data_IF_139144958218
#
_entry.id   IF_139144958218
#
_cell.length_a   1.000
_cell.length_b   1.000
_cell.length_c   1.000
_cell.angle_alpha   90.00
_cell.angle_beta   90.00
_cell.angle_gamma   90.00
#
_symmetry.space_group_name_H-M   'P 1'
#
loop_
_entity.id
_entity.type
_entity.pdbx_description
1 polymer ?
#
# COMPACT_ATOMS: atom_id res chain seq x y z
N UNK A 1 21.56 -4.08 -27.45
CA UNK A 1 20.29 -4.93 -28.16
C UNK A 1 19.84 -5.63 -28.69
N UNK A 2 19.32 -6.41 -28.51
CA UNK A 2 19.02 -7.86 -29.27
C UNK A 2 19.05 -7.60 -31.27
N UNK A 3 19.94 -8.71 -31.86
CA UNK A 3 20.33 -8.66 -32.93
C UNK A 3 19.72 -9.11 -33.97
N UNK A 4 18.53 -10.25 -33.57
CA UNK A 4 17.96 -11.25 -34.12
C UNK A 4 16.78 -10.85 -33.56
N UNK A 5 15.95 -11.90 -34.78
CA UNK A 5 14.17 -12.22 -34.48
C UNK A 5 14.03 -13.03 -33.27
N UNK A 6 15.04 -14.02 -32.98
CA UNK A 6 14.81 -14.72 -32.31
C UNK A 6 15.46 -14.84 -30.44
N UNK A 7 16.27 -13.96 -30.77
CA UNK A 7 16.73 -12.94 -29.31
C UNK A 7 15.63 -12.35 -29.04
N UNK A 8 14.78 -11.85 -29.76
CA UNK A 8 14.01 -10.53 -29.33
C UNK A 8 12.65 -11.53 -28.92
N UNK A 9 12.26 -13.23 -29.07
CA UNK A 9 11.25 -13.45 -29.03
C UNK A 9 11.70 -14.13 -27.47
N UNK A 10 12.91 -14.25 -27.73
CA UNK A 10 13.11 -15.46 -26.00
C UNK A 10 13.14 -14.64 -25.07
N UNK A 11 13.45 -13.37 -25.73
CA UNK A 11 13.32 -11.98 -24.40
C UNK A 11 12.00 -11.83 -23.65
N UNK A 12 11.23 -12.10 -24.92
CA UNK A 12 9.30 -11.81 -25.31
C UNK A 12 8.81 -13.08 -24.30
N UNK A 13 9.09 -13.97 -24.23
CA UNK A 13 9.24 -15.01 -23.70
C UNK A 13 9.26 -14.96 -22.10
N UNK A 14 10.61 -14.72 -21.94
CA UNK A 14 11.18 -14.46 -20.45
C UNK A 14 10.39 -13.26 -19.58
N UNK A 15 10.08 -12.26 -20.32
CA UNK A 15 9.12 -11.42 -20.01
C UNK A 15 7.52 -10.96 -19.67
N UNK A 16 7.42 -11.98 -20.64
CA UNK A 16 5.73 -13.01 -20.19
C UNK A 16 5.82 -13.71 -19.12
N UNK A 17 6.79 -14.30 -18.57
CA UNK A 17 7.07 -15.64 -17.49
C UNK A 17 7.33 -14.32 -16.53
N UNK A 18 7.96 -13.69 -16.60
CA UNK A 18 8.05 -12.79 -14.98
C UNK A 18 6.72 -11.52 -14.95
N UNK A 19 6.05 -11.59 -15.79
CA UNK A 19 5.30 -10.93 -15.93
C UNK A 19 4.11 -11.26 -14.78
N UNK A 20 3.67 -13.15 -15.66
CA UNK A 20 2.75 -13.93 -14.71
C UNK A 20 3.47 -14.12 -13.21
N UNK A 21 4.82 -14.35 -13.18
CA UNK A 21 4.94 -14.05 -11.53
C UNK A 21 4.69 -12.82 -10.83
N UNK A 22 4.83 -11.46 -11.46
CA UNK A 22 4.15 -10.55 -10.74
C UNK A 22 2.91 -10.24 -10.60
N UNK A 23 2.30 -10.94 -11.48
CA UNK A 23 1.12 -11.00 -11.47
C UNK A 23 0.39 -12.05 -10.26
N UNK A 24 1.01 -13.29 -9.89
CA UNK A 24 0.93 -13.92 -9.50
C UNK A 24 1.15 -13.35 -7.35
N UNK A 25 2.86 -12.46 -7.78
CA UNK A 25 2.83 -11.87 -5.76
C UNK A 25 1.96 -10.76 -6.36
N UNK A 26 0.89 -9.85 -6.90
CA UNK A 26 0.26 -9.06 -6.93
C UNK A 26 -1.09 -9.48 -6.11
N UNK A 27 -1.49 -11.11 -6.99
CA UNK A 27 -2.53 -11.37 -5.79
C UNK A 27 -2.63 -12.02 -4.34
N UNK A 28 -1.36 -12.23 -4.41
CA UNK A 28 -1.05 -13.24 -3.09
C UNK A 28 -0.94 -11.37 -2.32
N UNK A 29 -0.77 -10.13 -2.39
CA UNK A 29 -0.52 -9.30 -1.43
C UNK A 29 -2.04 -8.47 -1.39
N UNK A 30 -2.83 -8.65 -2.24
CA UNK A 30 -4.13 -8.37 -2.52
C UNK A 30 -4.84 -9.15 -1.44
N UNK A 31 -4.86 -10.61 -1.26
CA UNK A 31 -5.62 -11.04 -0.64
C UNK A 31 -5.04 -10.82 0.91
N UNK A 32 -3.59 -10.80 1.03
CA UNK A 32 -2.79 -10.77 2.52
C UNK A 32 -3.29 -9.32 3.00
N UNK A 33 -3.64 -8.11 1.79
CA UNK A 33 -4.28 -7.04 2.64
C UNK A 33 -5.56 -7.13 2.84
N UNK A 34 -6.45 -8.09 1.69
CA UNK A 34 -8.06 -8.13 2.58
C UNK A 34 -7.98 -9.18 3.75
N UNK A 35 -7.50 -9.93 4.14
CA UNK A 35 -7.23 -10.71 5.20
C UNK A 35 -7.20 -9.88 6.55
N UNK A 36 -5.96 -8.89 6.43
CA UNK A 36 -5.73 -8.59 7.54
C UNK A 36 -6.51 -7.36 7.38
N UNK A 37 -6.91 -6.14 7.12
CA UNK A 37 -7.66 -5.64 6.90
C UNK A 37 -9.58 -5.94 7.35
N UNK A 38 -9.87 -7.21 6.97
CA UNK A 38 -10.79 -7.52 7.53
C UNK A 38 -11.16 -7.70 9.04
N UNK A 39 -10.26 -8.28 9.38
CA UNK A 39 -9.16 -8.76 10.69
C UNK A 39 -9.10 -7.81 11.59
N UNK A 40 -8.83 -6.45 10.99
CA UNK A 40 -8.41 -5.18 11.86
C UNK A 40 -10.04 -4.64 11.84
N UNK A 41 -10.83 -5.27 10.87
CA UNK A 41 -12.46 -4.20 10.90
C UNK A 41 -13.33 -5.35 11.48
N UNK A 42 -12.77 -6.49 12.20
CA UNK A 42 -13.50 -7.31 13.58
C UNK A 42 -13.11 -6.56 14.63
N UNK A 43 -12.16 -6.54 14.90
CA UNK A 43 -11.56 -6.03 16.12
C UNK A 43 -12.40 -4.35 16.43
N UNK A 44 -12.60 -3.56 15.36
CA UNK A 44 -13.06 -2.48 15.59
C UNK A 44 -14.73 -2.61 15.83
N UNK A 45 -15.47 -3.62 14.80
CA UNK A 45 -16.58 -4.02 15.30
C UNK A 45 -16.51 -4.71 16.73
N UNK A 46 -15.55 -5.37 17.49
CA UNK A 46 -15.85 -5.68 18.92
C UNK A 46 -15.46 -4.61 19.72
N UNK A 47 -14.98 -3.88 19.53
CA UNK A 47 -14.71 -2.47 19.88
C UNK A 47 -15.99 -1.91 20.25
N UNK A 48 -16.85 -1.68 18.78
CA UNK A 48 -18.44 -0.61 18.97
C UNK A 48 -18.85 -1.86 19.71
N UNK A 49 -18.99 -2.86 19.78
CA UNK A 49 -19.91 -3.71 20.55
C UNK A 49 -20.04 -3.45 22.08
N UNK A 50 -18.05 -3.51 22.41
CA UNK A 50 -18.23 -3.33 24.09
C UNK A 50 -18.24 -1.74 24.52
N UNK A 51 -17.44 -0.95 23.71
CA UNK A 51 -17.92 0.44 24.11
C UNK A 51 -19.75 1.30 24.02
N UNK A 52 -19.74 0.94 22.98
CA UNK A 52 -21.44 1.14 22.78
C UNK A 52 -21.09 1.78 20.99
N UNK A 53 -22.20 2.41 20.70
CA UNK A 53 -22.30 3.32 19.32
C UNK A 53 -21.47 4.76 19.84
N UNK A 54 -21.94 5.20 20.93
CA UNK A 54 -21.21 6.67 21.41
C UNK A 54 -20.36 6.97 21.98
N UNK A 55 -19.31 5.84 22.10
CA UNK A 55 -18.07 5.62 22.74
C UNK A 55 -17.21 6.67 22.49
N UNK A 56 -17.26 7.73 21.45
CA UNK A 56 -16.64 8.69 21.05
C UNK A 56 -17.56 9.63 20.52
N UNK A 57 -17.80 11.25 21.25
CA UNK A 57 -18.77 12.02 20.43
C UNK A 57 -18.25 12.72 19.66
N UNK A 58 -19.08 13.29 18.47
CA UNK A 58 -18.66 13.76 17.30
C UNK A 58 -17.80 14.98 17.68
N UNK A 59 -18.12 15.76 18.53
CA UNK A 59 -17.26 16.95 19.01
C UNK A 59 -15.76 16.54 19.38
N UNK A 60 -15.62 15.11 19.20
CA UNK A 60 -13.88 14.85 19.60
C UNK A 60 -13.39 14.15 18.06
N UNK A 61 -13.89 13.96 16.87
CA UNK A 61 -13.56 13.84 15.99
C UNK A 61 -13.15 15.29 15.34
N UNK A 62 -11.87 15.17 14.51
CA UNK A 62 -11.64 16.29 13.51
C UNK A 62 -13.28 16.46 12.83
N UNK A 63 -13.85 17.35 12.57
CA UNK A 63 -14.76 17.92 11.81
C UNK A 63 -14.00 18.64 10.93
N UNK A 64 -14.99 19.17 9.95
CA UNK A 64 -14.37 20.64 9.07
C UNK A 64 -13.36 21.89 9.76
N UNK A 65 -13.60 22.53 10.82
CA UNK A 65 -13.60 23.26 12.02
C UNK A 65 -11.87 22.80 12.57
N UNK A 66 -11.85 21.83 12.50
CA UNK A 66 -10.83 20.95 13.33
C UNK A 66 -9.55 21.17 12.60
N UNK A 67 -8.32 21.55 13.41
CA UNK A 67 -6.99 22.28 13.75
C UNK A 67 -6.60 21.23 12.50
N UNK A 68 -5.82 21.96 10.97
CA UNK A 68 -5.17 21.05 10.16
C UNK A 68 -4.04 20.08 11.27
N UNK A 69 -3.82 19.13 10.13
CA UNK A 69 -2.92 18.04 11.34
C UNK A 69 -2.18 16.71 9.60
N UNK A 70 -0.94 16.49 10.14
CA UNK A 70 -0.45 15.88 8.93
C UNK A 70 -0.51 14.52 9.43
N UNK A 71 -0.30 13.30 8.36
CA UNK A 71 -0.50 12.37 8.50
C UNK A 71 0.87 11.47 8.93
N UNK A 72 0.71 10.92 9.59
CA UNK A 72 1.78 9.74 10.49
C UNK A 72 2.76 8.93 9.56
N UNK A 73 1.99 8.34 8.79
CA UNK A 73 2.10 7.34 7.68
C UNK A 73 2.26 8.19 6.18
N UNK A 74 2.95 8.47 5.26
CA UNK A 74 3.26 9.23 4.16
C UNK A 74 3.86 8.38 3.43
N UNK A 75 3.65 8.68 1.85
CA UNK A 75 4.37 7.81 0.58
C UNK A 75 5.51 8.70 0.42
N UNK A 76 6.62 8.13 -0.34
CA UNK A 76 7.76 9.22 -0.85
C UNK A 76 8.08 7.94 -2.24
N UNK A 77 8.63 8.77 -3.35
CA UNK A 77 8.76 7.98 -4.24
C UNK A 77 10.47 8.14 -4.37
N UNK A 78 10.58 7.21 -4.45
CA UNK A 78 12.33 6.43 -4.82
C UNK A 78 12.87 5.71 -6.31
N UNK A 79 13.45 5.77 -6.37
CA UNK A 79 13.40 4.91 -7.51
C UNK A 79 14.37 3.23 -6.73
N UNK A 80 14.28 2.63 -7.47
CA UNK A 80 14.75 0.94 -7.79
C UNK A 80 16.34 0.99 -8.09
N UNK A 81 17.01 -0.17 -7.92
CA UNK A 81 18.95 -0.10 -8.39
C UNK A 81 18.43 -0.19 -10.20
N UNK A 82 17.18 -0.21 -10.52
CA UNK A 82 17.14 -0.44 -12.50
C UNK A 82 16.44 0.94 -12.70
N UNK A 83 16.76 2.53 -11.41
CA UNK A 83 16.24 3.38 -11.92
C UNK A 83 14.19 3.60 -12.36
N UNK A 84 13.62 2.23 -12.41
CA UNK A 84 12.21 2.27 -12.00
C UNK A 84 11.24 3.23 -10.81
N UNK A 85 10.14 4.11 -11.30
CA UNK A 85 9.50 4.36 -9.94
C UNK A 85 9.62 3.18 -8.63
N UNK A 86 9.74 3.52 -7.26
CA UNK A 86 9.74 2.81 -6.46
C UNK A 86 8.30 3.73 -4.96
N UNK A 87 7.74 2.89 -4.53
CA UNK A 87 7.54 3.78 -3.32
C UNK A 87 7.68 3.12 -1.90
N UNK A 88 7.87 3.87 -1.26
CA UNK A 88 8.08 3.89 0.25
C UNK A 88 6.82 4.53 1.14
N UNK A 89 6.93 3.59 2.39
CA UNK A 89 6.38 3.98 3.16
C UNK A 89 7.18 4.59 4.43
N UNK A 90 7.02 6.12 4.78
CA UNK A 90 7.74 6.75 5.42
C UNK A 90 7.39 6.42 7.02
N UNK A 91 7.47 6.65 7.74
CA UNK A 91 6.34 6.44 9.21
C UNK A 91 7.21 7.95 9.77
N UNK A 92 6.39 8.75 10.38
CA UNK A 92 6.45 10.05 10.82
C UNK A 92 6.53 9.35 12.58
N UNK A 93 7.29 10.05 13.89
CA UNK A 93 6.82 10.49 14.76
C UNK A 93 5.95 11.46 15.18
N UNK A 94 5.20 11.24 15.98
CA UNK A 94 3.99 12.31 16.74
C UNK A 94 5.01 13.18 17.39
N UNK A 95 4.80 14.38 16.58
CA UNK A 95 5.09 15.63 16.84
C UNK A 95 3.83 17.05 16.43
N UNK A 96 3.99 18.02 17.83
CA UNK A 96 3.05 18.95 17.58
C UNK A 96 3.27 19.80 16.66
N UNK A 97 4.96 20.05 16.58
CA UNK A 97 5.78 21.53 16.09
C UNK A 97 5.53 20.88 14.30
N UNK A 98 5.53 19.95 14.01
CA UNK A 98 5.21 19.51 12.88
C UNK A 98 3.51 19.19 11.89
N UNK A 99 2.69 19.24 13.27
CA UNK A 99 1.15 18.75 13.09
C UNK A 99 0.93 17.49 13.60
N UNK A 100 2.12 16.93 12.94
CA UNK A 100 1.98 14.97 13.36
C UNK A 100 0.91 14.66 15.23
N UNK A 101 -0.27 14.37 14.63
CA UNK A 101 -0.54 14.27 15.75
C UNK A 101 -1.01 12.66 16.18
N UNK A 102 -1.58 11.94 17.16
CA UNK A 102 -1.72 10.12 17.17
C UNK A 102 -3.20 10.14 17.08
N UNK A 103 -3.80 9.82 16.26
CA UNK A 103 -5.06 9.58 16.15
C UNK A 103 -6.25 8.65 17.14
N UNK A 104 -5.35 7.76 17.91
CA UNK A 104 -6.33 7.09 18.99
C UNK A 104 -6.31 7.07 20.19
N UNK A 105 -5.69 8.81 20.33
CA UNK A 105 -6.04 9.53 21.44
C UNK A 105 -7.43 10.24 21.17
N UNK A 106 -7.96 10.38 20.17
CA UNK A 106 -9.04 10.76 19.95
C UNK A 106 -10.07 9.99 20.96
N UNK A 107 -10.18 8.81 20.65
CA UNK A 107 -10.63 7.77 22.42
C UNK A 107 -10.72 7.80 23.19
N UNK A 108 -9.67 8.94 23.74
CA UNK A 108 -9.72 9.59 25.12
C UNK A 108 -8.15 8.14 25.59
N UNK A 109 -7.88 8.40 27.01
CA UNK A 109 -6.79 7.89 27.95
C UNK A 109 -7.27 6.20 27.67
N UNK A 110 -7.89 5.94 27.72
CA UNK A 110 -7.97 4.37 28.07
C UNK A 110 -8.64 3.89 26.82
N UNK A 111 -7.69 3.38 25.77
CA UNK A 111 -7.86 2.82 24.74
C UNK A 111 -7.90 1.46 24.64
N UNK A 112 -9.15 0.45 24.35
CA UNK A 112 -9.60 -0.62 24.43
C UNK A 112 -8.71 -1.59 23.51
N UNK A 113 -7.89 -2.79 24.00
CA UNK A 113 -6.61 -3.61 23.40
C UNK A 113 -7.54 -3.61 21.95
N UNK A 114 -8.78 -4.33 21.52
CA UNK A 114 -9.01 -4.28 20.61
C UNK A 114 -8.67 -3.29 19.14
N UNK A 115 -9.39 -2.11 19.57
CA UNK A 115 -9.13 -0.81 19.29
C UNK A 115 -7.21 -0.46 18.90
N UNK A 116 -6.36 -1.13 19.89
CA UNK A 116 -5.13 -1.01 19.59
C UNK A 116 -4.79 -2.30 18.39
N UNK A 117 -5.47 -3.28 18.45
CA UNK A 117 -5.02 -4.53 17.95
C UNK A 117 -5.48 -4.17 16.14
N UNK A 118 -6.90 -3.22 16.12
CA UNK A 118 -7.37 -2.90 14.72
C UNK A 118 -6.46 -1.93 14.13
N UNK A 119 -5.80 -0.81 15.06
CA UNK A 119 -4.49 -0.10 14.60
C UNK A 119 -3.80 -0.49 13.88
N UNK A 120 -2.98 -1.68 15.19
CA UNK A 120 -2.36 -2.29 14.46
C UNK A 120 -2.07 -2.90 13.39
N UNK A 121 -3.36 -3.70 12.64
CA UNK A 121 -3.67 -4.57 11.68
C UNK A 121 -3.62 -3.47 10.50
N UNK A 122 -4.07 -2.15 10.49
CA UNK A 122 -4.46 -1.06 9.34
C UNK A 122 -3.08 -0.40 9.24
N UNK A 123 -2.13 -0.52 9.94
CA UNK A 123 -0.86 0.01 9.38
C UNK A 123 0.14 -1.50 9.26
N UNK A 124 0.23 -2.01 9.63
CA UNK A 124 0.58 -3.45 8.92
C UNK A 124 -0.51 -3.25 7.43
N UNK A 125 -1.52 -3.40 7.03
CA UNK A 125 -1.84 -3.21 5.34
C UNK A 125 -1.17 -2.46 4.79
N UNK A 126 -0.77 -1.36 5.45
CA UNK A 126 -0.50 -0.09 4.59
C UNK A 126 0.75 -0.99 4.11
N UNK A 127 1.64 -1.77 4.57
CA UNK A 127 3.09 -1.84 4.43
C UNK A 127 2.38 -3.21 3.18
N UNK A 128 1.71 -3.78 2.84
CA UNK A 128 1.25 -4.85 1.69
C UNK A 128 0.89 -3.84 0.76
N UNK A 129 0.23 -2.77 1.14
CA UNK A 129 -0.48 -1.69 0.18
C UNK A 129 0.71 -1.33 -0.90
N UNK A 130 1.44 -0.54 -0.10
CA UNK A 130 2.91 -0.10 -1.37
C UNK A 130 3.48 -1.56 -1.48
N UNK A 131 3.89 -2.71 -1.37
CA UNK A 131 4.27 -3.30 -2.09
C UNK A 131 3.80 -3.86 -3.13
N UNK A 132 2.48 -3.90 -3.04
CA UNK A 132 1.41 -4.26 -3.89
C UNK A 132 1.66 -3.36 -4.94
N UNK A 133 1.78 -2.06 -4.69
CA UNK A 133 1.80 -0.79 -6.09
C UNK A 133 2.75 -1.27 -6.37
N UNK A 134 3.48 -1.12 -5.95
CA UNK A 134 5.29 -1.07 -6.54
C UNK A 134 5.33 -2.53 -7.36
N UNK A 135 4.50 -3.77 -7.14
CA UNK A 135 4.43 -4.88 -8.48
C UNK A 135 3.88 -4.26 -9.43
N UNK A 136 2.44 -3.95 -9.30
CA UNK A 136 1.70 -2.99 -10.07
C UNK A 136 3.06 -1.94 -10.98
N UNK A 137 3.62 -1.63 -10.42
CA UNK A 137 4.50 -0.51 -11.35
C UNK A 137 4.74 -1.15 -12.05
N UNK A 138 5.80 -2.54 -11.41
CA UNK A 138 6.69 -3.35 -12.38
C UNK A 138 5.97 -3.94 -13.15
N UNK A 139 4.89 -4.51 -13.17
CA UNK A 139 3.90 -5.31 -14.13
C UNK A 139 3.93 -4.31 -14.73
N UNK A 140 3.20 -3.06 -15.11
CA UNK A 140 2.83 -2.23 -15.91
C UNK A 140 4.12 -1.72 -16.81
N UNK A 141 5.78 -1.91 -16.25
CA UNK A 141 6.77 -1.87 -16.92
C UNK A 141 7.66 -3.05 -17.58
N UNK A 142 7.39 -4.06 -17.33
CA UNK A 142 7.18 -5.11 -17.75
C UNK A 142 6.34 -5.39 -18.94
N UNK A 143 4.67 -4.79 -18.81
CA UNK A 143 3.92 -5.18 -20.00
C UNK A 143 4.27 -3.75 -21.65
N UNK A 144 4.58 -2.63 -20.85
CA UNK A 144 5.39 -1.72 -22.04
C UNK A 144 6.72 -2.25 -22.69
N UNK A 145 7.29 -2.96 -21.69
CA UNK A 145 8.90 -3.19 -22.30
C UNK A 145 8.15 -4.08 -23.22
N UNK A 146 7.85 -5.38 -23.21
CA UNK A 146 7.09 -6.50 -24.15
C UNK A 146 5.96 -5.86 -25.51
N UNK A 147 5.48 -4.79 -25.56
CA UNK A 147 4.99 -4.13 -26.70
C UNK A 147 6.06 -2.89 -27.29
N UNK A 148 6.75 -3.21 -26.34
CA UNK A 148 7.90 -2.26 -27.33
C UNK A 148 8.82 -3.39 -28.11
N UNK A 149 9.02 -4.75 -27.95
CA UNK A 149 10.10 -5.08 -27.73
C UNK A 149 9.30 -6.48 -29.41
N UNK A 150 7.39 -6.03 -29.20
CA UNK A 150 6.51 -6.49 -29.77
C UNK A 150 6.84 -5.38 -31.84
N UNK A 151 6.35 -4.67 -31.25
CA UNK A 151 6.97 -3.45 -31.74
C UNK A 151 7.95 -3.24 -33.12
N UNK A 152 9.71 -3.70 -32.71
CA UNK A 152 10.67 -3.79 -32.98
C UNK A 152 10.93 -5.59 -33.84
N UNK A 153 10.27 -6.13 -33.17
CA UNK A 153 9.97 -7.83 -33.98
C UNK A 153 9.13 -7.39 -35.28
N UNK A 154 8.33 -6.57 -35.60
CA UNK A 154 7.45 -6.64 -36.27
C UNK A 154 8.13 -5.88 -37.78
N UNK A 155 9.17 -4.68 -36.88
CA UNK A 155 9.84 -4.24 -37.93
C UNK A 155 11.18 -4.91 -38.64
N UNK A 156 11.34 -5.57 -38.55
CA UNK A 156 12.25 -7.02 -38.84
C UNK A 156 11.81 -7.96 -39.53
#
# INVERSE_FOLDING_TARGET
MPKSRDEICQLMDKLLLHSLDLMEQEVKLKITVEAIANDGQLDLAHTRFTKGATAVSAVQLPTEDYKPFSALNTVAEGRDDLDNPQLDLERNEVDKEAGRIDPIRWFGILVPASLQSARKKFVQSLDYVVECANVQIQLKNALLSYEKLNKMKSEL
#
